data_IF_262138532512
#
_entry.id   IF_262138532512
#
_cell.length_a   1.000
_cell.length_b   1.000
_cell.length_c   1.000
_cell.angle_alpha   90.00
_cell.angle_beta   90.00
_cell.angle_gamma   90.00
#
_symmetry.space_group_name_H-M   'P 1'
#
loop_
_entity.id
_entity.type
_entity.pdbx_description
1 polymer ?
#
# COMPACT_ATOMS: atom_id res chain seq x y z
N UNK A 1 -6.10 -0.74 15.00
CA UNK A 1 -5.26 -2.00 15.60
C UNK A 1 -4.62 -0.93 16.84
N UNK A 2 -3.94 -1.29 17.73
CA UNK A 2 -3.28 -0.56 18.73
C UNK A 2 -2.19 -1.89 19.21
N UNK A 3 -1.14 -0.57 18.86
CA UNK A 3 0.74 -1.01 18.97
C UNK A 3 1.01 -0.61 20.19
N UNK A 4 0.90 -1.24 21.32
CA UNK A 4 1.69 -1.02 22.68
C UNK A 4 3.32 -1.31 23.01
N UNK A 5 4.05 -0.81 23.68
CA UNK A 5 5.25 -0.87 24.29
C UNK A 5 4.98 -2.00 24.87
N UNK A 6 5.90 -3.04 24.84
CA UNK A 6 6.21 -3.92 26.10
C UNK A 6 7.21 -3.60 26.88
N UNK A 7 7.83 -2.69 26.96
CA UNK A 7 8.34 -2.04 28.33
C UNK A 7 8.64 -0.44 27.88
N UNK A 8 8.43 0.11 28.98
CA UNK A 8 8.34 1.87 29.07
C UNK A 8 9.62 2.30 29.57
N UNK A 9 10.66 1.10 29.55
CA UNK A 9 12.25 1.94 30.33
C UNK A 9 12.66 2.38 28.67
N UNK A 10 12.76 1.69 27.42
CA UNK A 10 13.25 2.39 26.13
C UNK A 10 12.05 2.87 25.27
N UNK A 11 12.18 3.98 24.49
CA UNK A 11 11.70 4.94 23.71
C UNK A 11 11.10 4.14 22.58
N UNK A 12 11.48 2.44 22.43
CA UNK A 12 11.26 1.54 21.41
C UNK A 12 10.39 0.53 21.58
N UNK A 13 8.99 0.82 21.01
CA UNK A 13 7.93 -0.11 21.17
C UNK A 13 7.96 -1.46 20.02
N UNK A 14 6.88 -1.62 20.03
CA UNK A 14 6.68 -3.12 18.86
C UNK A 14 7.28 -3.14 18.23
N UNK A 15 7.78 -4.03 17.39
CA UNK A 15 8.47 -3.96 16.03
C UNK A 15 9.94 -3.10 15.77
N UNK A 16 10.37 -2.82 17.10
CA UNK A 16 11.20 -1.66 16.89
C UNK A 16 10.89 -0.38 16.73
N UNK A 17 9.69 0.23 16.01
CA UNK A 17 9.25 1.40 16.16
C UNK A 17 9.34 2.32 17.59
N UNK A 18 9.79 3.76 17.41
CA UNK A 18 9.40 4.70 18.06
C UNK A 18 7.86 4.71 18.87
N UNK A 19 7.87 4.80 20.26
CA UNK A 19 6.86 5.38 21.17
C UNK A 19 5.38 4.57 20.68
N UNK A 20 4.01 4.91 21.52
CA UNK A 20 3.12 4.27 21.79
C UNK A 20 2.01 4.85 20.54
N UNK A 21 2.03 4.92 19.39
CA UNK A 21 0.95 5.10 18.76
C UNK A 21 0.00 4.14 18.22
N UNK A 22 -1.34 5.08 18.48
CA UNK A 22 -2.74 4.51 18.01
C UNK A 22 -3.21 5.10 16.59
N UNK A 23 -3.20 3.84 16.11
CA UNK A 23 -3.90 3.86 14.82
C UNK A 23 -5.36 3.91 14.37
N UNK A 24 -6.05 4.86 13.92
CA UNK A 24 -7.64 4.81 13.52
C UNK A 24 -7.76 4.30 12.15
N UNK A 25 -8.57 3.67 11.36
CA UNK A 25 -8.96 3.22 9.90
C UNK A 25 -10.69 3.56 10.18
N UNK A 26 -10.98 4.11 9.39
CA UNK A 26 -12.07 4.60 9.03
C UNK A 26 -12.56 3.97 7.32
N UNK A 27 -13.58 3.58 7.26
CA UNK A 27 -14.06 2.65 6.19
C UNK A 27 -15.78 3.16 5.80
N UNK A 28 -15.32 4.25 4.93
CA UNK A 28 -16.42 4.93 4.70
C UNK A 28 -17.23 4.55 3.50
N UNK A 29 -18.61 4.22 2.98
CA UNK A 29 -19.17 3.70 1.45
C UNK A 29 -20.22 5.14 1.50
N UNK A 30 -19.59 6.01 0.43
CA UNK A 30 -20.15 7.32 0.26
C UNK A 30 -20.57 7.44 -1.25
N UNK A 31 -21.50 8.44 -1.85
CA UNK A 31 -21.75 8.04 -3.01
C UNK A 31 -22.11 7.16 -3.64
N UNK A 32 -22.07 6.86 -4.70
CA UNK A 32 -22.18 5.81 -5.62
C UNK A 32 -21.06 5.29 -5.99
N UNK A 33 -21.36 3.98 -5.51
CA UNK A 33 -19.77 2.94 -6.18
C UNK A 33 -18.58 3.69 -5.23
N UNK A 34 -18.08 4.26 -4.10
CA UNK A 34 -17.16 4.98 -4.08
C UNK A 34 -16.95 4.49 -2.80
N UNK A 35 -15.84 4.00 -2.28
CA UNK A 35 -14.74 3.67 -0.76
C UNK A 35 -14.11 4.09 -0.05
N UNK A 36 -14.05 5.02 0.91
CA UNK A 36 -12.86 5.88 1.16
C UNK A 36 -12.90 5.49 2.42
N UNK A 37 -10.93 5.41 2.50
CA UNK A 37 -10.20 4.67 3.99
C UNK A 37 -9.33 5.79 4.61
N UNK A 38 -9.92 5.81 5.41
CA UNK A 38 -8.78 7.26 6.15
C UNK A 38 -8.38 6.36 6.74
N UNK A 39 -6.97 6.78 7.21
CA UNK A 39 -6.18 6.21 7.95
C UNK A 39 -5.18 7.29 8.86
N UNK A 40 -5.25 7.40 10.30
CA UNK A 40 -4.93 8.56 11.24
C UNK A 40 -4.05 7.88 12.52
N UNK A 41 -3.29 9.17 12.51
CA UNK A 41 -2.07 8.38 13.89
C UNK A 41 -2.36 9.27 15.13
N UNK A 42 -2.38 9.39 16.71
CA UNK A 42 -2.07 10.45 17.22
C UNK A 42 -0.90 11.05 17.75
N UNK A 43 0.16 10.09 16.93
CA UNK A 43 1.58 10.94 17.04
C UNK A 43 2.62 10.26 16.17
N UNK A 44 3.80 11.38 15.99
CA UNK A 44 4.44 11.28 14.88
C UNK A 44 5.68 9.36 15.06
N UNK A 45 5.66 8.92 13.95
CA UNK A 45 6.33 7.80 13.82
C UNK A 45 6.96 7.70 12.17
N UNK A 46 7.85 6.51 12.11
CA UNK A 46 7.86 6.24 11.18
C UNK A 46 7.18 5.25 10.74
N UNK A 47 6.01 5.36 9.43
CA UNK A 47 5.03 4.80 9.30
C UNK A 47 4.47 4.98 8.07
N UNK A 48 4.29 3.97 6.97
CA UNK A 48 3.66 3.75 5.73
C UNK A 48 2.34 2.92 5.64
N UNK A 49 0.95 2.92 5.93
CA UNK A 49 0.25 2.21 5.86
C UNK A 49 -0.54 2.44 4.14
N UNK A 50 -0.88 0.80 4.05
CA UNK A 50 -1.53 0.73 2.90
C UNK A 50 -3.34 -0.36 2.96
N UNK A 51 -3.61 -0.03 1.94
CA UNK A 51 -4.51 -1.08 1.98
C UNK A 51 -4.44 -2.43 0.97
N UNK A 52 -4.67 -3.68 1.87
CA UNK A 52 -4.15 -4.68 0.57
C UNK A 52 -5.15 -5.45 0.15
N UNK A 53 -6.04 -4.81 -0.43
CA UNK A 53 -7.20 -5.34 -1.40
C UNK A 53 -6.57 -5.64 -2.84
N UNK A 54 -7.38 -7.06 -3.41
CA UNK A 54 -7.35 -7.80 -4.54
C UNK A 54 -8.56 -7.66 -5.18
N UNK A 55 -8.50 -7.07 -6.70
CA UNK A 55 -9.68 -7.05 -7.28
C UNK A 55 -9.65 -8.66 -8.38
N UNK A 56 -10.62 -8.76 -8.61
CA UNK A 56 -10.77 -9.91 -9.49
C UNK A 56 -12.59 -9.21 -10.20
N UNK A 57 -12.62 -8.40 -11.19
CA UNK A 57 -13.98 -7.89 -12.07
C UNK A 57 -14.84 -8.91 -12.31
N UNK A 58 -14.03 -10.38 -12.90
CA UNK A 58 -15.56 -11.26 -12.85
C UNK A 58 -15.58 -12.30 -11.61
N UNK A 59 -15.43 -11.89 -10.40
CA UNK A 59 -15.76 -11.85 -9.12
C UNK A 59 -15.83 -13.44 -8.79
N UNK A 60 -16.06 -13.61 -7.44
CA UNK A 60 -15.41 -14.95 -6.79
C UNK A 60 -15.81 -15.76 -7.81
N UNK A 61 -14.94 -17.04 -8.00
CA UNK A 61 -14.12 -18.17 -8.71
C UNK A 61 -14.35 -18.07 -10.12
N UNK A 62 -13.91 -16.82 -10.82
CA UNK A 62 -14.16 -16.44 -11.84
C UNK A 62 -12.81 -16.65 -12.83
N UNK A 63 -11.71 -17.62 -11.80
CA UNK A 63 -10.61 -17.68 -12.61
C UNK A 63 -9.63 -16.46 -12.25
N UNK A 64 -8.75 -16.43 -13.32
CA UNK A 64 -7.84 -15.58 -13.22
C UNK A 64 -7.92 -14.10 -13.86
N UNK A 65 -7.71 -13.02 -14.01
CA UNK A 65 -7.62 -11.75 -14.54
C UNK A 65 -7.13 -11.06 -15.45
N UNK A 66 -6.48 -11.92 -16.26
CA UNK A 66 -5.37 -11.94 -17.55
C UNK A 66 -6.27 -11.05 -18.27
N UNK A 67 -7.98 -11.46 -18.80
CA UNK A 67 -8.38 -10.36 -19.60
C UNK A 67 -8.92 -9.56 -19.29
N UNK A 68 -8.85 -8.47 -17.84
CA UNK A 68 -8.74 -7.66 -17.33
C UNK A 68 -7.65 -6.12 -18.02
N UNK A 69 -8.45 -5.28 -18.20
CA UNK A 69 -8.20 -4.23 -18.64
C UNK A 69 -7.35 -3.11 -17.64
N UNK A 70 -5.94 -3.09 -17.55
CA UNK A 70 -6.02 -1.91 -16.88
C UNK A 70 -5.09 -0.38 -17.44
N UNK A 71 -4.90 0.80 -16.76
CA UNK A 71 -4.53 1.83 -17.23
C UNK A 71 -3.79 1.99 -15.63
N UNK A 72 -2.71 2.75 -16.20
CA UNK A 72 -1.31 3.20 -14.56
C UNK A 72 -1.13 4.50 -15.16
N UNK A 73 -1.82 5.46 -14.32
CA UNK A 73 -0.91 6.63 -14.60
C UNK A 73 0.28 7.22 -13.86
N UNK A 74 1.26 6.10 -13.98
CA UNK A 74 2.63 6.04 -13.61
C UNK A 74 3.71 5.99 -14.93
N UNK A 75 4.65 6.70 -15.13
CA UNK A 75 5.63 6.72 -16.29
C UNK A 75 6.84 6.04 -15.70
N UNK A 76 6.90 5.69 -14.43
CA UNK A 76 8.19 4.98 -14.13
C UNK A 76 8.19 4.07 -12.74
N UNK A 77 8.78 3.45 -12.29
CA UNK A 77 8.99 2.04 -11.57
C UNK A 77 10.32 2.62 -11.09
N UNK A 78 10.21 2.14 -9.16
CA UNK A 78 11.46 2.04 -8.37
C UNK A 78 12.09 0.54 -9.21
N UNK A 79 13.31 0.85 -9.79
CA UNK A 79 14.15 -0.26 -9.49
C UNK A 79 14.64 -1.33 -8.41
N UNK A 80 14.78 -2.57 -8.44
CA UNK A 80 14.85 -3.02 -7.01
C UNK A 80 15.77 -4.46 -7.27
N UNK A 81 16.56 -4.60 -6.63
CA UNK A 81 17.94 -5.98 -6.23
C UNK A 81 16.83 -7.32 -6.57
N UNK A 82 17.57 -7.99 -6.43
CA UNK A 82 17.13 -9.48 -6.68
C UNK A 82 16.13 -9.73 -5.21
N UNK A 83 17.18 -9.13 -3.68
CA UNK A 83 15.91 -9.23 -2.52
C UNK A 83 14.92 -8.15 -2.68
N UNK A 84 14.64 -7.80 -3.70
CA UNK A 84 13.29 -6.26 -3.75
C UNK A 84 13.56 -4.77 -3.10
N UNK A 85 15.17 -4.67 -2.35
CA UNK A 85 15.63 -3.72 -1.92
C UNK A 85 15.22 -2.40 -3.57
N UNK A 86 15.44 -1.15 -3.11
CA UNK A 86 15.01 -0.36 -3.78
C UNK A 86 16.30 0.41 -3.97
N UNK A 87 16.77 0.21 -5.51
CA UNK A 87 18.56 0.27 -6.06
C UNK A 87 18.40 2.17 -5.93
N UNK A 88 17.57 2.72 -5.53
CA UNK A 88 17.84 4.81 -5.58
C UNK A 88 17.39 4.80 -7.42
N UNK A 89 17.27 4.12 -8.28
CA UNK A 89 16.93 4.35 -9.46
C UNK A 89 15.37 4.31 -10.12
N UNK A 90 15.31 5.13 -10.66
CA UNK A 90 13.82 5.18 -11.22
C UNK A 90 14.11 4.83 -12.62
N UNK A 91 13.40 3.50 -13.03
CA UNK A 91 13.03 2.84 -14.37
C UNK A 91 11.84 3.19 -15.05
N UNK A 92 12.21 3.55 -16.39
CA UNK A 92 10.84 4.35 -17.51
C UNK A 92 10.02 2.90 -17.67
N UNK A 93 8.72 2.55 -17.73
CA UNK A 93 7.98 1.56 -18.22
C UNK A 93 7.94 1.85 -19.61
N UNK A 94 7.73 2.98 -20.36
CA UNK A 94 7.55 2.79 -22.08
C UNK A 94 8.58 2.21 -22.59
N UNK A 95 7.76 1.10 -23.00
CA UNK A 95 8.12 -0.05 -23.88
C UNK A 95 8.58 -1.19 -22.96
N UNK A 96 8.07 -1.51 -22.26
CA UNK A 96 8.50 -2.51 -21.17
C UNK A 96 7.21 -3.73 -21.28
N UNK A 97 6.50 -4.59 -20.13
CA UNK A 97 5.61 -5.41 -20.12
C UNK A 97 5.34 -4.42 -18.92
N UNK A 98 5.53 -3.27 -18.23
CA UNK A 98 4.94 -2.22 -17.22
C UNK A 98 4.32 -1.28 -17.87
N UNK A 99 4.32 -1.37 -19.37
CA UNK A 99 3.63 -0.31 -20.27
C UNK A 99 2.36 -0.18 -19.62
N UNK A 100 1.95 0.31 -19.19
CA UNK A 100 -0.05 0.36 -18.82
C UNK A 100 -0.11 1.71 -18.86
N UNK A 101 0.60 2.79 -19.73
CA UNK A 101 0.38 3.87 -19.22
C UNK A 101 -1.28 4.28 -20.66
N UNK A 102 -1.40 3.23 -21.17
CA UNK A 102 -2.79 3.35 -22.02
C UNK A 102 -3.38 2.12 -21.61
N UNK A 103 -5.24 2.16 -21.54
CA UNK A 103 -5.80 0.70 -21.65
C UNK A 103 -5.54 0.10 -22.37
#
# INVERSE_FOLDING_TARGET
MIKRCKDKSTDICVSGFPGDVIISVSYILSGKNQLVIIMTLNKPTPLNLANHAYWNLGGQNSGNILNEVVQIFGSQIIAVDNKLIPTGKFASVKGTTYDFLKP
#
